data_IF_614008000302
#
_entry.id   IF_614008000302
#
_cell.length_a   1.000
_cell.length_b   1.000
_cell.length_c   1.000
_cell.angle_alpha   90.00
_cell.angle_beta   90.00
_cell.angle_gamma   90.00
#
_symmetry.space_group_name_H-M   'P 1'
#
loop_
_entity.id
_entity.type
_entity.pdbx_description
1 polymer ?
#
# COMPACT_ATOMS: atom_id res chain seq x y z
N UNK A 1 10.71 -10.39 -9.50
CA UNK A 1 11.61 -9.25 -9.21
C UNK A 1 12.81 -9.63 -8.12
N UNK A 2 13.82 -9.09 -8.31
CA UNK A 2 14.81 -9.37 -7.15
C UNK A 2 15.33 -7.80 -6.56
N UNK A 3 16.15 -7.47 -5.55
CA UNK A 3 16.19 -6.89 -4.51
C UNK A 3 17.06 -6.22 -5.76
N UNK A 4 17.41 -4.91 -5.50
CA UNK A 4 18.31 -3.76 -6.10
C UNK A 4 18.38 -2.73 -5.41
N UNK A 5 19.71 -1.56 -5.40
CA UNK A 5 19.83 -1.03 -5.03
C UNK A 5 19.53 0.13 -3.85
N UNK A 6 18.13 0.66 -4.93
CA UNK A 6 17.31 1.47 -3.55
C UNK A 6 16.08 0.74 -2.72
N UNK A 7 16.15 -0.57 -2.72
CA UNK A 7 15.46 -1.22 -1.97
C UNK A 7 15.81 -1.06 -0.17
N UNK A 8 16.85 -0.76 -0.03
CA UNK A 8 17.61 -0.64 1.04
C UNK A 8 17.27 0.59 1.79
N UNK A 9 17.36 1.58 1.63
CA UNK A 9 17.16 2.77 1.92
C UNK A 9 15.26 2.68 1.70
N UNK A 10 14.68 1.83 0.91
CA UNK A 10 13.32 1.89 1.27
C UNK A 10 12.58 1.02 2.10
N UNK A 11 13.66 0.05 2.62
CA UNK A 11 13.07 -0.56 3.57
C UNK A 11 13.39 0.15 5.08
N UNK A 12 14.35 0.99 5.02
CA UNK A 12 15.13 1.64 6.22
C UNK A 12 13.84 2.30 6.60
N UNK A 13 13.23 3.52 5.48
CA UNK A 13 12.10 3.99 5.48
C UNK A 13 10.74 3.62 5.91
N UNK A 14 10.57 2.62 5.60
CA UNK A 14 9.20 1.27 6.02
C UNK A 14 9.26 1.22 7.25
N UNK A 15 10.51 1.12 7.91
CA UNK A 15 10.61 0.57 8.91
C UNK A 15 10.38 1.19 10.29
N UNK A 16 11.06 2.48 9.83
CA UNK A 16 10.91 3.90 11.03
C UNK A 16 9.33 4.25 10.58
N UNK A 17 8.88 4.47 9.25
CA UNK A 17 7.66 4.85 9.50
C UNK A 17 6.37 3.85 10.15
N UNK A 18 6.72 2.60 9.85
CA UNK A 18 6.14 1.54 10.44
C UNK A 18 6.10 1.63 12.14
N UNK A 19 7.25 1.84 12.49
CA UNK A 19 7.75 1.84 14.04
C UNK A 19 7.00 3.54 14.88
N UNK A 20 6.86 4.28 13.77
CA UNK A 20 6.25 5.85 14.43
C UNK A 20 4.89 4.98 14.06
N UNK A 21 3.91 4.95 13.11
CA UNK A 21 2.69 4.37 12.97
C UNK A 21 1.98 3.27 14.22
N UNK A 22 3.46 2.49 14.64
CA UNK A 22 3.25 1.73 15.68
C UNK A 22 2.85 2.33 17.33
N UNK A 23 3.15 3.74 17.47
CA UNK A 23 3.82 4.59 18.62
C UNK A 23 4.82 4.10 19.09
N UNK A 24 5.77 3.73 18.45
CA UNK A 24 7.20 3.14 19.20
C UNK A 24 7.92 4.33 19.65
N UNK A 25 8.51 4.69 20.80
CA UNK A 25 9.62 5.11 21.46
C UNK A 25 10.87 5.29 20.62
N UNK A 26 11.52 6.39 21.04
CA UNK A 26 12.50 6.65 20.02
C UNK A 26 13.63 5.69 20.26
N UNK A 27 13.85 5.00 21.67
CA UNK A 27 14.76 4.07 21.52
C UNK A 27 13.83 2.15 20.84
N UNK A 28 12.71 2.41 20.73
CA UNK A 28 12.16 1.87 20.29
C UNK A 28 12.46 1.45 18.28
N UNK A 29 12.49 2.47 18.28
CA UNK A 29 12.12 3.32 16.72
C UNK A 29 13.66 2.63 16.43
N UNK A 30 14.81 3.09 16.97
CA UNK A 30 15.81 3.10 16.98
C UNK A 30 16.74 1.27 17.08
N UNK A 31 16.29 0.62 17.73
CA UNK A 31 16.72 -0.83 17.89
C UNK A 31 15.55 -1.37 16.65
N UNK A 32 14.70 -0.68 16.10
CA UNK A 32 14.09 -1.14 14.98
C UNK A 32 15.30 -1.35 13.58
N UNK A 33 15.20 -0.39 13.18
CA UNK A 33 16.62 0.42 12.53
C UNK A 33 17.50 -0.48 12.43
N UNK A 34 18.17 -0.63 13.88
CA UNK A 34 19.54 -1.63 13.96
C UNK A 34 19.34 -3.17 13.94
N UNK A 35 18.34 -3.86 13.92
CA UNK A 35 18.30 -5.26 13.83
C UNK A 35 17.43 -5.14 11.87
N UNK A 36 16.87 -3.79 11.84
CA UNK A 36 16.93 -3.67 9.92
C UNK A 36 18.07 -3.62 9.47
N UNK A 37 19.29 -2.87 10.06
CA UNK A 37 20.45 -2.69 9.21
C UNK A 37 20.61 -4.68 8.78
N UNK A 38 20.84 -4.86 10.63
CA UNK A 38 21.30 -6.37 10.23
C UNK A 38 21.25 -7.34 9.47
N UNK A 39 19.39 -7.21 9.42
CA UNK A 39 18.71 -8.03 7.96
C UNK A 39 19.38 -7.57 6.58
N UNK A 40 19.40 -6.55 6.38
CA UNK A 40 20.18 -5.81 5.23
C UNK A 40 21.21 -6.16 4.96
N UNK A 41 22.33 -5.97 5.86
CA UNK A 41 24.13 -6.52 5.50
C UNK A 41 23.38 -8.17 5.25
N UNK A 42 23.30 -8.90 5.81
CA UNK A 42 22.99 -10.34 6.04
C UNK A 42 22.28 -11.04 5.00
N UNK A 43 21.44 -9.65 3.85
CA UNK A 43 20.56 -9.97 2.69
C UNK A 43 20.98 -11.42 2.10
N UNK A 44 20.11 -12.63 2.16
CA UNK A 44 20.03 -13.59 1.44
C UNK A 44 20.14 -13.52 -0.35
N UNK A 45 20.91 -14.13 -0.61
CA UNK A 45 20.57 -13.84 -2.12
C UNK A 45 19.29 -14.63 -2.50
N UNK A 46 19.09 -14.06 -3.93
CA UNK A 46 17.76 -14.82 -4.92
C UNK A 46 16.23 -14.20 -3.86
N UNK A 47 16.14 -13.60 -2.77
CA UNK A 47 15.09 -12.62 -2.17
C UNK A 47 14.32 -11.82 -2.66
N UNK A 48 13.50 -11.93 -2.60
CA UNK A 48 12.40 -10.77 -3.41
C UNK A 48 12.07 -9.15 -2.34
N UNK A 49 11.73 -8.20 -2.97
CA UNK A 49 11.29 -7.59 -2.12
C UNK A 49 10.22 -7.38 -1.19
N UNK A 50 9.04 -8.04 -1.49
CA UNK A 50 8.03 -8.60 -0.58
C UNK A 50 8.47 -9.03 0.55
N UNK A 51 9.48 -10.31 0.08
CA UNK A 51 10.06 -11.43 1.34
C UNK A 51 10.77 -10.17 2.53
N UNK A 52 11.44 -9.48 2.27
CA UNK A 52 12.31 -8.87 3.12
C UNK A 52 11.36 -7.91 3.58
N UNK A 53 10.53 -6.90 3.19
CA UNK A 53 9.51 -5.99 3.46
C UNK A 53 8.75 -6.86 4.86
N UNK A 54 8.00 -8.25 4.81
CA UNK A 54 7.29 -8.87 5.57
C UNK A 54 8.45 -8.95 6.81
N UNK A 55 9.42 -9.35 6.69
CA UNK A 55 10.62 -9.68 7.79
C UNK A 55 11.29 -7.91 8.52
N UNK A 56 10.94 -7.07 8.01
CA UNK A 56 11.15 -5.75 8.40
C UNK A 56 9.77 -5.34 8.91
N UNK A 57 8.26 -5.82 8.29
CA UNK A 57 7.71 -5.54 9.50
C UNK A 57 7.53 -6.55 10.82
N UNK A 58 7.64 -7.61 10.39
CA UNK A 58 8.11 -8.79 11.35
C UNK A 58 8.68 -7.67 12.87
N UNK A 59 9.95 -7.49 12.39
CA UNK A 59 10.89 -6.96 13.77
C UNK A 59 10.20 -5.37 13.97
N UNK A 60 9.56 -4.69 13.56
CA UNK A 60 8.97 -3.62 14.11
C UNK A 60 7.26 -4.18 15.04
N UNK A 61 6.42 -5.28 14.71
CA UNK A 61 5.95 -6.17 15.58
C UNK A 61 6.57 -6.74 17.00
N UNK A 62 7.53 -7.13 16.63
CA UNK A 62 8.54 -7.96 18.00
C UNK A 62 9.00 -6.51 18.52
N UNK A 63 9.66 -5.71 18.09
CA UNK A 63 10.48 -4.53 18.93
C UNK A 63 8.85 -3.41 19.71
N UNK A 64 8.32 -3.19 18.75
CA UNK A 64 7.10 -1.86 19.19
C UNK A 64 5.94 -2.71 20.12
N UNK A 65 5.87 -4.22 20.13
CA UNK A 65 4.79 -4.81 20.82
C UNK A 65 3.26 -4.53 20.33
N UNK A 66 2.97 -4.08 19.20
CA UNK A 66 1.94 -3.62 18.48
C UNK A 66 1.52 -4.82 17.38
N UNK A 67 0.20 -5.08 17.75
CA UNK A 67 -0.03 -6.01 16.48
C UNK A 67 -0.30 -5.55 14.97
N UNK A 68 -1.10 -4.94 14.48
CA UNK A 68 -1.00 -4.57 13.05
C UNK A 68 -0.63 -2.97 13.25
N UNK A 69 0.67 -2.68 13.04
CA UNK A 69 1.37 -1.32 13.01
C UNK A 69 0.42 -0.10 11.95
N UNK A 70 -0.43 -0.38 10.97
CA UNK A 70 -1.17 0.23 10.48
C UNK A 70 -2.99 0.09 10.48
N UNK A 71 -3.25 -0.87 11.35
CA UNK A 71 -4.78 -1.07 11.99
C UNK A 71 -5.78 0.53 11.73
N UNK A 72 -4.57 1.40 12.36
CA UNK A 72 -5.92 2.84 12.61
C UNK A 72 -5.63 3.05 11.24
N UNK A 73 -4.81 3.13 10.48
CA UNK A 73 -4.98 3.62 8.68
C UNK A 73 -5.73 2.87 8.35
N UNK A 74 -5.82 1.36 8.02
CA UNK A 74 -6.48 0.39 7.54
C UNK A 74 -8.00 0.66 7.85
N UNK A 75 -8.30 1.46 9.35
CA UNK A 75 -9.85 1.42 9.75
C UNK A 75 -10.39 2.49 9.14
N UNK A 76 -9.76 4.06 9.02
CA UNK A 76 -9.56 5.37 8.42
C UNK A 76 -10.16 5.36 6.93
N UNK A 77 -9.09 4.55 6.15
CA UNK A 77 -9.18 4.45 4.61
C UNK A 77 -10.15 3.52 4.59
N UNK A 78 -10.80 2.13 4.97
CA UNK A 78 -11.94 1.21 4.64
C UNK A 78 -13.20 2.38 4.69
N UNK A 79 -13.37 3.66 5.80
CA UNK A 79 -14.51 4.41 6.45
C UNK A 79 -14.34 5.10 5.58
N UNK A 80 -13.42 5.75 4.90
CA UNK A 80 -13.34 6.98 3.54
C UNK A 80 -13.79 6.43 2.59
N UNK A 81 -13.36 4.97 2.06
CA UNK A 81 -13.93 4.55 1.05
C UNK A 81 -15.37 4.24 1.26
N UNK A 82 -16.08 3.48 2.15
CA UNK A 82 -17.14 3.32 2.00
C UNK A 82 -18.02 4.31 1.85
N UNK A 83 -17.67 5.88 2.47
CA UNK A 83 -18.60 7.05 2.30
C UNK A 83 -18.12 7.35 0.96
N UNK A 84 -17.43 6.88 0.00
CA UNK A 84 -17.30 6.95 -1.07
C UNK A 84 -18.15 5.99 -2.01
N UNK A 85 -18.82 4.88 -1.53
CA UNK A 85 -19.13 3.75 -2.17
C UNK A 85 -19.95 3.77 -2.81
N UNK A 86 -21.33 4.52 -1.93
CA UNK A 86 -22.74 4.57 -2.90
C UNK A 86 -22.78 5.47 -4.27
N UNK A 87 -22.01 6.55 -4.76
CA UNK A 87 -21.35 7.30 -5.47
C UNK A 87 -20.75 6.24 -6.67
N UNK A 88 -19.63 5.55 -6.12
CA UNK A 88 -18.96 4.73 -6.84
C UNK A 88 -19.53 3.49 -7.64
N UNK A 89 -20.87 2.93 -7.18
CA UNK A 89 -21.81 2.10 -7.62
C UNK A 89 -22.76 2.58 -8.44
N UNK A 90 -23.14 3.79 -8.21
CA UNK A 90 -24.21 4.51 -9.55
C UNK A 90 -23.53 4.61 -10.55
N UNK A 91 -21.92 5.31 -10.50
CA UNK A 91 -21.05 5.17 -11.83
C UNK A 91 -21.25 4.09 -12.48
N UNK A 92 -21.01 2.89 -11.90
CA UNK A 92 -21.25 1.99 -12.86
C UNK A 92 -22.18 1.47 -13.19
N UNK A 93 -23.50 1.72 -12.32
CA UNK A 93 -24.75 1.02 -13.03
C UNK A 93 -25.41 2.39 -13.93
N UNK A 94 -25.01 3.62 -14.18
CA UNK A 94 -25.26 4.22 -14.91
C UNK A 94 -24.53 4.75 -16.41
N UNK A 95 -22.72 3.81 -16.14
CA UNK A 95 -22.21 3.46 -17.43
C UNK A 95 -22.52 3.06 -18.35
N UNK A 96 -22.33 3.66 -19.79
CA UNK A 96 -22.33 2.59 -20.82
C UNK A 96 -21.96 1.40 -20.89
N UNK A 97 -20.70 1.39 -20.40
CA UNK A 97 -19.74 0.36 -20.22
C UNK A 97 -19.52 0.26 -18.50
N UNK A 98 -21.08 -1.02 -17.79
CA UNK A 98 -20.36 -0.96 -16.39
C UNK A 98 -19.31 -1.92 -16.05
N UNK A 99 -18.66 -2.77 -17.15
CA UNK A 99 -17.78 -3.72 -16.96
C UNK A 99 -16.36 -2.73 -16.63
N UNK A 100 -16.31 -2.17 -17.74
CA UNK A 100 -15.18 -1.10 -18.02
C UNK A 100 -14.82 -0.32 -16.54
N UNK A 101 -15.97 0.50 -16.33
CA UNK A 101 -15.99 1.31 -15.11
C UNK A 101 -15.96 0.62 -13.74
N UNK A 102 -15.82 -0.55 -13.73
CA UNK A 102 -15.78 -1.26 -12.32
C UNK A 102 -14.55 -1.77 -12.31
N UNK A 103 -13.54 -1.97 -13.45
CA UNK A 103 -12.37 -1.97 -13.71
C UNK A 103 -11.65 -0.75 -13.34
N UNK A 104 -11.98 0.13 -14.08
CA UNK A 104 -11.18 1.64 -13.58
C UNK A 104 -11.64 2.12 -11.98
N UNK A 105 -12.46 1.71 -11.92
CA UNK A 105 -12.44 2.11 -10.22
C UNK A 105 -11.78 1.15 -9.20
N UNK A 106 -11.60 0.15 -9.56
CA UNK A 106 -10.68 -1.40 -9.34
C UNK A 106 -9.04 -0.82 -9.11
N UNK A 107 -8.40 -0.35 -10.35
CA UNK A 107 -7.85 0.42 -10.52
C UNK A 107 -7.09 1.40 -9.70
N UNK A 108 -8.86 2.48 -9.11
CA UNK A 108 -8.06 3.65 -8.73
C UNK A 108 -7.91 3.26 -7.46
N UNK A 109 -8.93 2.39 -6.82
CA UNK A 109 -8.90 1.60 -5.05
C UNK A 109 -7.07 0.93 -5.17
N UNK A 110 -6.55 0.32 -6.15
CA UNK A 110 -5.34 -0.43 -5.98
C UNK A 110 -4.57 0.40 -5.76
N UNK A 111 -4.49 1.83 -6.84
CA UNK A 111 -3.38 2.82 -6.57
C UNK A 111 -3.25 3.86 -4.99
N UNK A 112 -4.48 3.57 -4.74
CA UNK A 112 -4.60 5.04 -3.38
C UNK A 112 -3.89 3.76 -2.22
N UNK A 113 -2.34 3.83 -1.78
CA UNK A 113 -1.90 3.48 -0.64
C UNK A 113 -1.59 4.66 -0.45
N UNK A 114 -2.24 4.45 0.86
CA UNK A 114 -1.68 4.80 2.39
C UNK A 114 -0.75 4.42 3.16
N UNK A 115 0.17 3.68 3.18
CA UNK A 115 1.07 2.89 3.40
C UNK A 115 2.15 3.53 2.80
N UNK A 116 2.40 4.57 1.92
CA UNK A 116 3.53 4.67 0.70
C UNK A 116 3.89 6.05 1.19
N UNK A 117 3.20 7.23 1.39
CA UNK A 117 2.96 8.47 1.72
C UNK A 117 2.30 9.07 2.58
N UNK A 118 3.02 10.04 3.41
CA UNK A 118 2.75 10.99 4.56
C UNK A 118 1.68 11.83 3.93
N UNK A 119 0.66 11.86 2.93
CA UNK A 119 -0.30 12.48 2.31
C UNK A 119 -1.63 11.40 2.28
N UNK A 120 -2.61 12.17 2.91
CA UNK A 120 -3.47 11.06 2.21
C UNK A 120 -4.40 11.60 1.10
N UNK A 121 -4.12 10.66 -0.04
CA UNK A 121 -4.45 11.11 -1.21
C UNK A 121 -6.07 11.83 -1.34
N UNK A 122 -6.07 12.08 -2.29
CA UNK A 122 -8.04 12.93 -2.54
C UNK A 122 -8.13 11.54 -3.67
N UNK A 123 -9.02 10.61 -2.82
CA UNK A 123 -9.83 9.44 -3.18
C UNK A 123 -11.04 9.81 -4.45
N UNK A 124 -11.77 10.89 -4.59
CA UNK A 124 -12.29 11.76 -5.69
C UNK A 124 -12.00 12.16 -6.78
N UNK A 125 -10.74 12.47 -6.55
CA UNK A 125 -9.78 12.65 -7.85
C UNK A 125 -9.27 11.59 -8.27
N UNK A 126 -8.44 10.80 -7.28
CA UNK A 126 -8.07 9.88 -8.19
C UNK A 126 -8.97 8.86 -8.85
N UNK A 127 -10.41 8.88 -8.38
CA UNK A 127 -11.14 8.24 -9.10
C UNK A 127 -11.44 8.87 -10.75
N UNK A 128 -11.66 9.88 -10.24
CA UNK A 128 -11.68 11.24 -11.77
C UNK A 128 -10.85 10.77 -12.69
N UNK A 129 -9.69 10.99 -11.88
CA UNK A 129 -8.50 10.86 -13.39
C UNK A 129 -8.73 9.37 -13.80
N UNK A 130 -9.15 8.21 -13.00
CA UNK A 130 -8.48 7.13 -13.79
C UNK A 130 -9.82 6.75 -14.40
N UNK A 131 -10.77 7.44 -14.51
CA UNK A 131 -12.03 6.90 -15.28
C UNK A 131 -11.93 7.59 -16.39
N UNK A 132 -10.38 8.63 -17.04
CA UNK A 132 -10.36 8.65 -18.40
C UNK A 132 -8.89 8.60 -18.42
N UNK A 133 -7.97 7.49 -18.17
CA UNK A 133 -6.72 7.24 -18.12
C UNK A 133 -6.59 6.18 -19.15
N UNK A 134 -6.15 5.97 -20.50
CA UNK A 134 -6.22 5.13 -21.61
C UNK A 134 -5.54 4.12 -20.62
N UNK A 135 -5.61 2.63 -21.04
CA UNK A 135 -5.45 1.72 -20.14
C UNK A 135 -3.82 1.31 -21.24
N UNK A 136 -2.70 1.33 -20.67
CA UNK A 136 -1.60 0.96 -21.12
C UNK A 136 -1.76 -0.15 -22.03
N UNK A 137 -1.97 -1.63 -21.43
CA UNK A 137 -2.46 -2.94 -21.62
C UNK A 137 -3.91 -3.30 -21.47
N UNK A 138 -4.64 -2.95 -22.61
CA UNK A 138 -6.15 -3.45 -22.49
C UNK A 138 -6.49 -4.72 -22.80
N UNK A 139 -7.27 -5.65 -22.34
CA UNK A 139 -7.42 -6.79 -22.31
C UNK A 139 -8.91 -6.97 -22.06
N UNK A 140 -9.56 -6.15 -21.64
CA UNK A 140 -11.17 -5.92 -21.43
C UNK A 140 -12.10 -6.99 -21.80
N UNK A 141 -11.86 -7.05 -23.40
CA UNK A 141 -12.49 -8.04 -24.01
C UNK A 141 -12.49 -9.07 -23.74
N UNK A 142 -11.33 -9.77 -22.80
CA UNK A 142 -11.28 -11.20 -22.42
C UNK A 142 -11.68 -11.73 -20.92
N UNK A 143 -12.01 -9.97 -20.47
CA UNK A 143 -12.77 -11.05 -18.98
C UNK A 143 -14.69 -10.74 -19.37
N UNK A 144 -15.03 -10.51 -20.48
CA UNK A 144 -16.57 -10.74 -20.85
C UNK A 144 -16.94 -12.14 -20.93
N UNK A 145 -16.18 -12.76 -21.26
CA UNK A 145 -16.24 -14.45 -21.53
C UNK A 145 -16.94 -14.95 -20.21
#
# INVERSE_FOLDING_TARGET
MRIYLDCYPCFLRQALSAARHAGGTESQQFEVLRRVLRLLEALPSGKTPPEIGHQVHRIVREVVGAGDPYAGIKTESTRRALQLYPRLERLVSESADPLDTAVRLSIAGNIIDFGATDHQPDLWQTVQRMLHIPYAIDRLALLRT
#
